data_IF_307424720262
#
_entry.id   IF_307424720262
#
_cell.length_a   1.000
_cell.length_b   1.000
_cell.length_c   1.000
_cell.angle_alpha   90.00
_cell.angle_beta   90.00
_cell.angle_gamma   90.00
#
_symmetry.space_group_name_H-M   'P 1'
#
loop_
_entity.id
_entity.type
_entity.pdbx_description
1 polymer ?
#
# COMPACT_ATOMS: atom_id res chain seq x y z
N UNK A 1 11.61 3.37 13.26
CA UNK A 1 10.50 2.37 13.55
C UNK A 1 11.02 0.91 13.44
N UNK A 2 10.82 -0.04 14.55
CA UNK A 2 11.04 -1.41 14.42
C UNK A 2 10.18 -2.05 14.63
N UNK A 3 10.15 -3.41 13.41
CA UNK A 3 8.79 -4.35 13.41
C UNK A 3 9.01 -5.27 15.37
N UNK A 4 8.06 -6.07 14.98
CA UNK A 4 8.55 -7.36 16.54
C UNK A 4 9.39 -8.09 16.68
N UNK A 5 10.55 -8.36 15.69
CA UNK A 5 11.81 -9.02 15.89
C UNK A 5 12.94 -7.72 16.18
N UNK A 6 12.69 -6.76 16.46
CA UNK A 6 13.75 -5.49 16.53
C UNK A 6 14.29 -4.85 15.22
N UNK A 7 13.75 -5.62 14.27
CA UNK A 7 14.53 -4.73 13.08
C UNK A 7 13.62 -3.40 12.39
N UNK A 8 14.57 -3.23 11.93
CA UNK A 8 13.82 -1.56 11.79
C UNK A 8 13.31 -1.82 10.41
N UNK A 9 12.12 -1.21 10.40
CA UNK A 9 10.83 -1.64 9.05
C UNK A 9 11.15 -0.91 7.83
N UNK A 10 11.46 -1.54 6.64
CA UNK A 10 11.70 -1.12 5.65
C UNK A 10 10.83 -0.46 5.30
N UNK A 11 10.84 0.52 3.78
CA UNK A 11 9.92 1.33 3.48
C UNK A 11 8.36 0.54 2.42
N UNK A 12 9.32 -0.49 2.07
CA UNK A 12 7.81 -1.57 1.84
C UNK A 12 6.84 -1.67 2.70
N UNK A 13 6.88 -1.86 3.99
CA UNK A 13 6.40 -2.77 5.02
C UNK A 13 5.16 -1.46 5.87
N UNK A 14 5.88 -0.53 5.43
CA UNK A 14 4.60 1.07 5.99
C UNK A 14 3.70 0.82 4.77
N UNK A 15 4.14 0.42 3.62
CA UNK A 15 3.24 0.88 2.28
C UNK A 15 2.41 -0.26 2.48
N UNK A 16 2.54 -1.89 2.84
CA UNK A 16 1.56 -2.68 3.27
C UNK A 16 0.70 -2.20 4.66
N UNK A 17 1.47 -2.05 5.43
CA UNK A 17 0.77 -2.19 6.51
C UNK A 17 -0.47 -0.69 6.49
N UNK A 18 -0.17 0.18 5.52
CA UNK A 18 -1.01 1.33 5.23
C UNK A 18 -2.43 0.70 4.24
N UNK A 19 -1.38 -0.08 3.53
CA UNK A 19 -2.96 -0.84 2.48
C UNK A 19 -3.81 -2.24 3.20
N UNK A 20 -3.23 -2.08 4.37
CA UNK A 20 -4.15 -3.56 4.79
C UNK A 20 -5.51 -3.21 5.69
N UNK A 21 -5.76 -1.95 5.50
CA UNK A 21 -7.02 -1.69 6.16
C UNK A 21 -7.89 -1.07 4.62
N UNK A 22 -8.96 -1.36 4.64
CA UNK A 22 -10.04 -1.34 3.70
C UNK A 22 -10.33 0.13 3.82
N UNK A 23 -10.86 0.59 4.57
CA UNK A 23 -10.75 2.52 3.96
C UNK A 23 -9.52 3.40 3.81
N UNK A 24 -8.25 2.70 4.21
CA UNK A 24 -7.55 2.97 3.99
C UNK A 24 -6.98 3.17 1.88
N UNK A 25 -7.36 1.86 1.84
CA UNK A 25 -7.39 1.49 0.15
C UNK A 25 -8.46 2.43 -0.41
N UNK A 26 -9.58 2.71 -0.34
CA UNK A 26 -10.71 3.66 -0.77
C UNK A 26 -10.21 4.60 -0.76
N UNK A 27 -9.52 4.96 0.02
CA UNK A 27 -9.02 6.38 0.07
C UNK A 27 -7.96 6.50 -0.83
N UNK A 28 -6.71 5.89 -0.95
CA UNK A 28 -5.63 5.47 -1.94
C UNK A 28 -6.68 5.39 -3.25
N UNK A 29 -7.36 4.82 -3.66
CA UNK A 29 -8.12 4.32 -5.10
C UNK A 29 -8.53 6.12 -5.45
N UNK A 30 -9.39 6.70 -4.51
CA UNK A 30 -9.94 8.05 -5.27
C UNK A 30 -8.90 8.89 -5.13
N UNK A 31 -8.05 9.11 -4.38
CA UNK A 31 -6.29 10.18 -4.78
C UNK A 31 -5.87 9.58 -6.01
N UNK A 32 -6.06 8.81 -6.77
CA UNK A 32 -5.35 7.81 -7.37
C UNK A 32 -6.04 9.11 -9.33
N UNK A 33 -7.25 9.48 -8.78
CA UNK A 33 -7.95 9.83 -9.81
C UNK A 33 -7.71 11.21 -9.93
N UNK A 34 -7.86 12.01 -8.61
CA UNK A 34 -7.24 13.89 -8.38
C UNK A 34 -7.12 13.40 -6.86
N UNK A 35 -6.06 14.83 -6.64
CA UNK A 35 -6.10 15.50 -5.02
C UNK A 35 -7.97 15.86 -4.61
N UNK A 36 -7.56 15.60 -3.39
CA UNK A 36 -8.97 15.47 -2.99
C UNK A 36 -8.71 16.14 -1.00
N UNK A 37 -9.64 17.07 -0.79
CA UNK A 37 -9.92 17.44 0.41
C UNK A 37 -10.23 16.56 1.83
N UNK A 38 -9.94 16.50 2.67
CA UNK A 38 -9.94 15.91 4.14
C UNK A 38 -11.36 15.85 3.74
N UNK A 39 -12.48 17.08 3.41
CA UNK A 39 -13.93 16.79 3.62
C UNK A 39 -14.46 16.18 2.72
N UNK A 40 -13.71 15.92 1.23
CA UNK A 40 -14.22 14.71 0.21
C UNK A 40 -13.70 13.65 0.44
N UNK A 41 -12.85 13.48 1.02
CA UNK A 41 -12.33 11.94 1.44
C UNK A 41 -12.89 11.47 2.36
N UNK A 42 -13.40 11.93 3.96
CA UNK A 42 -14.58 11.59 4.33
C UNK A 42 -15.61 11.18 4.19
N UNK A 43 -16.16 12.07 3.30
CA UNK A 43 -17.84 11.96 2.61
C UNK A 43 -18.59 10.79 2.72
N UNK A 44 -17.81 9.43 2.23
CA UNK A 44 -18.27 8.23 1.91
C UNK A 44 -18.41 7.39 2.83
N UNK A 45 -17.64 7.76 4.37
CA UNK A 45 -17.30 7.06 5.56
C UNK A 45 -18.69 7.12 6.64
N UNK A 46 -19.12 6.67 7.63
CA UNK A 46 -19.57 6.81 8.28
C UNK A 46 -19.01 6.62 9.66
N UNK A 47 -17.73 7.57 9.75
CA UNK A 47 -16.92 7.93 11.06
C UNK A 47 -16.72 8.55 11.70
N UNK A 48 -16.37 8.38 12.45
CA UNK A 48 -15.93 10.13 13.35
C UNK A 48 -15.04 10.45 12.68
N UNK A 49 -14.68 12.08 12.55
CA UNK A 49 -13.51 12.56 12.06
C UNK A 49 -12.19 12.40 12.71
N UNK A 50 -12.07 12.82 14.11
CA UNK A 50 -10.45 11.93 14.83
C UNK A 50 -10.18 10.34 13.92
N UNK A 51 -11.16 9.15 13.45
CA UNK A 51 -11.05 8.18 13.24
C UNK A 51 -10.50 8.07 12.00
N UNK A 52 -11.50 8.44 11.37
CA UNK A 52 -10.93 9.19 9.83
C UNK A 52 -9.40 9.89 9.62
N UNK A 53 -8.62 11.14 10.57
CA UNK A 53 -7.77 11.53 10.62
C UNK A 53 -6.91 10.90 10.77
N UNK A 54 -7.08 9.73 11.77
CA UNK A 54 -5.79 8.43 11.83
C UNK A 54 -5.55 7.48 10.60
N UNK A 55 -6.73 7.67 9.93
CA UNK A 55 -6.02 6.87 8.84
C UNK A 55 -5.16 8.16 7.69
N UNK A 56 -5.88 8.51 7.56
CA UNK A 56 -4.60 10.30 6.63
C UNK A 56 -3.15 9.92 7.61
N UNK A 57 -3.08 9.92 8.43
CA UNK A 57 -1.85 10.01 8.98
C UNK A 57 -1.39 8.98 8.70
N UNK A 58 -1.44 7.91 9.27
CA UNK A 58 -0.96 6.20 8.27
C UNK A 58 -0.56 6.16 6.98
N UNK A 59 -1.59 6.86 6.29
CA UNK A 59 -1.03 7.08 4.92
C UNK A 59 0.68 8.25 4.82
N UNK A 60 -0.21 9.01 5.17
CA UNK A 60 1.20 9.97 5.46
C UNK A 60 2.32 9.42 5.51
N UNK A 61 2.57 9.10 6.68
CA UNK A 61 3.63 7.93 7.84
C UNK A 61 4.36 7.11 6.96
N UNK A 62 3.85 6.42 5.63
CA UNK A 62 3.92 5.64 4.67
C UNK A 62 4.55 5.94 3.48
N UNK A 63 4.09 7.64 3.22
CA UNK A 63 4.56 8.42 2.04
C UNK A 63 3.90 7.77 0.85
N UNK A 64 2.55 7.47 1.19
CA UNK A 64 1.83 6.80 0.05
C UNK A 64 1.32 8.45 -0.58
N UNK A 65 0.35 9.10 0.51
CA UNK A 65 0.11 10.41 0.36
C UNK A 65 0.81 11.61 1.26
N UNK A 66 0.87 12.87 0.56
CA UNK A 66 1.12 13.97 0.61
C UNK A 66 -0.05 15.11 0.76
N UNK A 67 0.25 15.83 2.03
CA UNK A 67 -1.00 16.91 1.68
C UNK A 67 0.12 18.15 2.05
N UNK A 68 -1.08 19.41 1.42
CA UNK A 68 -0.61 20.72 1.44
C UNK A 68 -1.70 21.41 2.02
N UNK A 69 -1.36 22.63 3.16
CA UNK A 69 -2.47 23.17 4.09
C UNK A 69 -2.72 24.37 3.10
N UNK A 70 -3.69 24.93 2.65
CA UNK A 70 -4.07 26.03 1.48
C UNK A 70 -5.01 27.09 2.56
N UNK A 71 -4.74 28.02 3.25
CA UNK A 71 -5.81 28.95 4.24
C UNK A 71 -6.22 27.40 4.97
N UNK A 72 -7.63 27.37 5.13
CA UNK A 72 -8.19 26.60 5.84
C UNK A 72 -8.45 25.10 5.69
N UNK A 73 -8.43 24.58 3.74
CA UNK A 73 -8.55 23.54 3.33
C UNK A 73 -6.79 22.74 3.23
N UNK A 74 -6.76 21.55 4.28
CA UNK A 74 -5.48 20.81 3.41
C UNK A 74 -5.90 19.40 2.72
N UNK A 75 -5.55 19.57 1.25
CA UNK A 75 -5.47 18.88 -0.12
C UNK A 75 -4.36 17.72 0.25
N UNK A 76 -4.61 16.21 0.03
CA UNK A 76 -4.51 15.29 -0.12
C UNK A 76 -3.94 15.50 -1.69
N UNK A 77 -3.08 14.31 -1.71
CA UNK A 77 -2.15 13.94 -3.40
C UNK A 77 -1.36 12.21 -2.69
N UNK A 78 -1.36 11.19 -3.39
CA UNK A 78 -0.91 10.29 -4.30
C UNK A 78 0.45 10.58 -4.35
N UNK A 79 1.15 9.81 -3.74
CA UNK A 79 2.59 9.68 -4.16
C UNK A 79 3.16 8.97 -4.68
N UNK A 80 3.68 7.90 -6.17
CA UNK A 80 3.26 6.57 -6.75
C UNK A 80 4.46 6.08 -6.51
N UNK A 81 6.00 7.10 -5.92
CA UNK A 81 7.02 6.45 -5.94
C UNK A 81 7.04 5.11 -4.48
N UNK A 82 6.08 5.34 -4.29
CA UNK A 82 5.97 4.22 -2.71
C UNK A 82 5.43 3.22 -3.24
N UNK A 83 4.04 3.46 -3.92
CA UNK A 83 3.68 2.25 -4.27
C UNK A 83 4.52 1.47 -5.37
N UNK A 84 5.20 1.96 -6.68
CA UNK A 84 6.38 1.25 -6.78
C UNK A 84 6.92 -0.03 -6.13
N UNK A 85 7.81 0.41 -4.92
CA UNK A 85 8.42 -0.16 -4.35
C UNK A 85 7.48 -1.45 -3.81
N UNK A 86 6.01 -1.26 -3.54
CA UNK A 86 5.20 -2.51 -3.41
C UNK A 86 5.14 -3.21 -4.16
N UNK A 87 5.05 -2.37 -5.51
CA UNK A 87 4.47 -3.68 -6.89
C UNK A 87 6.28 -4.26 -7.53
N UNK A 88 7.14 -3.65 -7.07
CA UNK A 88 8.62 -4.67 -7.41
C UNK A 88 8.72 -5.69 -6.43
N UNK A 89 8.65 -5.42 -5.27
CA UNK A 89 8.39 -5.85 -4.36
C UNK A 89 7.55 -7.52 -4.70
N UNK A 90 6.38 -7.35 -4.79
CA UNK A 90 5.71 -8.42 -5.22
C UNK A 90 5.43 -9.23 -6.83
N UNK A 91 6.35 -8.55 -7.38
CA UNK A 91 6.92 -8.86 -8.98
C UNK A 91 8.17 -9.67 -8.74
N UNK A 92 9.04 -9.51 -7.44
CA UNK A 92 10.00 -10.04 -7.27
C UNK A 92 9.59 -11.50 -7.19
N UNK A 93 8.16 -11.71 -6.37
CA UNK A 93 7.89 -12.47 -5.43
C UNK A 93 7.35 -13.53 -6.46
N UNK A 94 6.60 -13.13 -7.00
CA UNK A 94 6.08 -13.73 -8.49
C UNK A 94 6.83 -14.18 -9.11
N UNK A 95 7.94 -14.02 -9.64
CA UNK A 95 8.82 -14.62 -10.46
C UNK A 95 9.69 -15.52 -9.91
N UNK A 96 9.73 -15.53 -8.47
CA UNK A 96 10.52 -16.60 -7.67
C UNK A 96 9.52 -17.88 -7.62
N UNK A 97 8.19 -17.45 -7.52
CA UNK A 97 7.46 -18.61 -7.07
C UNK A 97 7.04 -19.57 -8.82
N UNK A 98 6.80 -18.32 -9.83
CA UNK A 98 6.51 -18.44 -11.06
C UNK A 98 7.85 -19.69 -11.53
N UNK A 99 9.47 -19.51 -11.55
CA UNK A 99 10.35 -20.56 -11.57
C UNK A 99 10.13 -21.81 -10.51
N UNK A 100 9.78 -21.82 -9.40
CA UNK A 100 9.83 -23.22 -8.74
C UNK A 100 8.60 -23.50 -9.11
N UNK A 101 7.61 -23.47 -9.81
CA UNK A 101 6.24 -24.10 -10.54
C UNK A 101 6.61 -24.45 -11.83
N UNK A 102 7.64 -23.97 -12.33
CA UNK A 102 8.45 -24.83 -13.67
C UNK A 102 8.70 -25.93 -13.44
N UNK A 103 10.28 -25.15 -12.56
CA UNK A 103 10.73 -26.35 -11.74
C UNK A 103 10.01 -27.92 -11.28
N UNK A 104 9.21 -27.65 -10.52
CA UNK A 104 8.73 -28.41 -10.54
C UNK A 104 7.95 -28.99 -11.25
N UNK A 105 6.98 -28.76 -11.79
CA UNK A 105 6.39 -29.47 -13.59
C UNK A 105 7.74 -30.15 -14.28
N UNK A 106 8.71 -29.58 -14.61
CA UNK A 106 9.88 -29.86 -15.45
C UNK A 106 10.25 -31.55 -14.28
N UNK A 107 10.30 -30.97 -12.88
CA UNK A 107 10.45 -32.54 -11.97
C UNK A 107 9.66 -33.84 -12.29
N UNK A 108 8.32 -33.34 -12.10
CA UNK A 108 6.87 -34.01 -12.34
C UNK A 108 6.77 -34.81 -13.84
N UNK A 109 7.35 -33.89 -15.09
CA UNK A 109 7.48 -34.36 -16.20
C UNK A 109 8.38 -35.59 -16.38
N UNK A 110 9.41 -35.41 -15.90
CA UNK A 110 10.63 -36.48 -15.91
C UNK A 110 10.44 -37.51 -15.12
N UNK A 111 9.80 -37.32 -13.71
CA UNK A 111 9.43 -38.73 -13.42
C UNK A 111 7.91 -39.71 -14.42
N UNK A 112 7.13 -39.06 -15.17
CA UNK A 112 6.32 -39.68 -16.15
C UNK A 112 7.01 -40.22 -16.97
N UNK A 113 8.27 -39.73 -17.33
CA UNK A 113 8.59 -40.46 -18.43
C UNK A 113 9.81 -42.05 -18.34
N UNK A 114 9.91 -41.53 -16.93
CA UNK A 114 10.95 -42.68 -16.47
C UNK A 114 10.04 -43.66 -16.01
#
# INVERSE_FOLDING_TARGET
MVNAAGRRTAPVDDVFRALSDPTRRVVVERLGRRPASVSELAEPFDMALPSFMQHLRVLEESGLVRSKKEGRVRTYRLVPGRLRAAEDWLAKQRTLWERRLDQFDEYVTKLERE
#
